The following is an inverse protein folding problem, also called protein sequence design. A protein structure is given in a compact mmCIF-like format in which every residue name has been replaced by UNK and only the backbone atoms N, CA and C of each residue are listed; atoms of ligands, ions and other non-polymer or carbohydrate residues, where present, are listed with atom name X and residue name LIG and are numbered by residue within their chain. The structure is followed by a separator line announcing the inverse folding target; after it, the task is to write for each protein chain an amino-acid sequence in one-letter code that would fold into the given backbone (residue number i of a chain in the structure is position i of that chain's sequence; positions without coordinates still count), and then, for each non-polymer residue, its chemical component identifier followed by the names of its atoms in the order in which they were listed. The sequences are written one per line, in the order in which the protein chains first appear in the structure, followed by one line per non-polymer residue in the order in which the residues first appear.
data_IF_914543568505
#
_entry.id   IF_914543568505
#
_cell.length_a   1.000
_cell.length_b   1.000
_cell.length_c   1.000
_cell.angle_alpha   90.00
_cell.angle_beta   90.00
_cell.angle_gamma   90.00
#
_symmetry.space_group_name_H-M   'P 1'
#
loop_
_entity.id
_entity.type
_entity.pdbx_description
1 polymer ?
#
# COMPACT_ATOMS: atom_id res chain seq x y z
N UNK A 1 6.69 38.85 5.57
CA UNK A 1 5.29 38.91 5.58
C UNK A 1 4.91 37.45 4.32
N UNK A 2 5.45 37.78 3.31
CA UNK A 2 5.24 37.35 2.20
C UNK A 2 5.77 35.37 1.80
N UNK A 3 7.00 35.34 2.53
CA UNK A 3 7.89 33.89 2.45
C UNK A 3 6.64 33.35 3.32
N UNK A 4 6.74 33.66 4.86
CA UNK A 4 5.68 32.92 5.98
C UNK A 4 4.82 32.47 4.89
N UNK A 5 3.84 33.08 4.40
CA UNK A 5 2.45 33.15 4.00
C UNK A 5 2.54 32.26 2.60
N UNK A 6 3.95 31.99 1.62
CA UNK A 6 3.93 30.98 1.37
C UNK A 6 4.01 29.78 1.45
N UNK A 7 4.98 29.60 2.32
CA UNK A 7 5.36 28.72 3.46
C UNK A 7 4.47 27.80 3.87
N UNK A 8 3.67 28.66 4.64
CA UNK A 8 1.80 28.07 5.25
C UNK A 8 1.24 27.58 4.14
N UNK A 9 1.44 28.34 2.96
CA UNK A 9 0.30 27.71 1.97
C UNK A 9 0.70 25.68 1.63
N UNK A 10 1.87 26.19 1.22
CA UNK A 10 3.01 24.90 0.71
C UNK A 10 2.71 23.44 1.68
N UNK A 11 2.59 24.00 3.05
CA UNK A 11 2.32 22.85 4.30
C UNK A 11 1.51 22.33 4.24
N UNK A 12 0.42 23.15 4.02
CA UNK A 12 -0.77 22.74 3.87
C UNK A 12 -1.55 22.07 2.32
N UNK A 13 -0.68 22.41 1.41
CA UNK A 13 -0.61 21.43 0.17
C UNK A 13 -0.48 20.62 0.85
N UNK A 14 0.95 20.25 1.56
CA UNK A 14 1.56 18.66 1.55
C UNK A 14 0.38 18.07 2.46
N UNK A 15 0.08 19.06 3.63
CA UNK A 15 -0.73 18.47 4.25
C UNK A 15 -1.93 17.34 3.63
N UNK A 16 -2.32 17.86 2.40
CA UNK A 16 -3.48 17.56 1.88
C UNK A 16 -3.24 16.93 0.99
N UNK A 17 -2.02 16.49 0.57
CA UNK A 17 -1.49 15.30 -0.27
C UNK A 17 -1.36 14.14 0.47
N UNK A 18 -1.10 14.10 1.91
CA UNK A 18 -1.24 13.01 2.82
C UNK A 18 -2.41 12.72 3.27
N UNK A 19 -3.07 13.56 3.44
CA UNK A 19 -4.84 13.68 3.43
C UNK A 19 -5.47 12.72 2.68
N UNK A 20 -5.27 12.70 1.28
CA UNK A 20 -5.66 12.43 0.35
C UNK A 20 -4.92 11.07 -0.03
N UNK A 21 -3.79 10.42 0.32
CA UNK A 21 -2.96 9.05 0.06
C UNK A 21 -3.74 8.73 1.24
N UNK A 22 -3.74 8.91 2.65
CA UNK A 22 -4.67 8.54 3.57
C UNK A 22 -5.83 7.32 3.15
N UNK A 23 -6.89 8.60 2.80
CA UNK A 23 -7.64 8.03 2.31
C UNK A 23 -7.94 6.93 1.23
N UNK A 24 -7.02 7.15 -0.15
CA UNK A 24 -6.62 6.32 -1.05
C UNK A 24 -6.06 4.55 -0.44
N UNK A 25 -5.06 4.93 0.29
CA UNK A 25 -4.75 4.04 1.50
C UNK A 25 -5.62 2.68 2.32
N UNK A 26 -6.63 3.50 2.70
CA UNK A 26 -7.93 3.00 4.05
C UNK A 26 -8.48 2.14 2.54
N UNK A 27 -8.84 2.62 1.84
CA UNK A 27 -10.35 1.65 0.71
C UNK A 27 -8.74 0.46 0.07
N UNK A 28 -7.77 1.17 -0.71
CA UNK A 28 -7.06 0.07 -1.34
C UNK A 28 -6.68 -1.42 -0.41
N UNK A 29 -6.32 -0.77 0.64
CA UNK A 29 -6.26 -2.27 1.34
C UNK A 29 -7.32 -3.07 1.91
N UNK A 30 -8.08 -2.26 1.94
CA UNK A 30 -9.77 -2.92 1.73
C UNK A 30 -9.43 -4.23 0.43
N UNK A 31 -9.47 -3.66 -0.13
CA UNK A 31 -9.51 -3.97 -1.87
C UNK A 31 -8.65 -5.17 -1.94
N UNK A 32 -7.26 -4.87 -1.92
CA UNK A 32 -6.21 -5.98 -1.52
C UNK A 32 -7.14 -6.76 -0.82
N UNK A 33 -7.71 -6.70 0.12
CA UNK A 33 -7.75 -7.93 0.99
C UNK A 33 -8.52 -8.77 0.70
N UNK A 34 -9.70 -7.88 0.03
CA UNK A 34 -10.62 -8.76 -0.85
C UNK A 34 -10.21 -9.69 -1.81
N UNK A 35 -9.48 -9.05 -2.93
CA UNK A 35 -8.46 -9.56 -3.92
C UNK A 35 -8.08 -10.60 -3.63
N UNK A 36 -6.96 -10.65 -2.37
CA UNK A 36 -6.49 -11.96 -1.48
C UNK A 36 -7.11 -13.12 -1.62
N UNK A 37 -8.33 -13.02 -0.46
CA UNK A 37 -9.48 -13.91 -0.22
C UNK A 37 -9.87 -14.66 -1.26
N UNK A 38 -10.29 -14.20 -2.39
CA UNK A 38 -10.07 -14.92 -3.55
C UNK A 38 -9.36 -15.87 -3.94
N UNK A 39 -7.81 -15.86 -4.13
CA UNK A 39 -6.66 -16.86 -4.15
C UNK A 39 -6.44 -17.93 -3.37
N UNK A 40 -6.71 -18.87 -3.38
CA UNK A 40 -6.72 -20.34 -3.37
C UNK A 40 -6.25 -21.56 -3.54
N UNK A 41 -5.41 -21.87 -3.22
CA UNK A 41 -4.33 -23.17 -4.02
C UNK A 41 -5.66 -23.80 -5.15
N UNK A 42 -6.87 -24.48 -4.55
CA UNK A 42 -7.60 -25.54 -4.86
C UNK A 42 -8.43 -24.89 -5.99
N UNK A 43 -8.76 -23.34 -6.29
CA UNK A 43 -9.29 -22.69 -7.36
C UNK A 43 -8.38 -22.28 -8.45
N UNK A 44 -8.99 -22.12 -9.78
CA UNK A 44 -8.62 -21.81 -10.53
C UNK A 44 -8.36 -20.37 -10.49
N UNK A 45 -6.98 -19.64 -10.25
CA UNK A 45 -7.01 -17.57 -10.09
C UNK A 45 -6.87 -17.68 -11.33
N UNK A 46 -7.97 -16.92 -12.04
CA UNK A 46 -7.74 -15.76 -13.17
C UNK A 46 -6.22 -14.88 -13.24
N UNK A 47 -5.51 -15.17 -14.59
CA UNK A 47 -4.59 -14.36 -14.65
C UNK A 47 -4.53 -12.68 -14.38
N UNK A 48 -5.28 -12.34 -14.90
CA UNK A 48 -6.39 -11.30 -14.60
C UNK A 48 -5.98 -10.55 -12.59
N UNK A 49 -6.48 -11.32 -12.02
CA UNK A 49 -6.76 -11.29 -10.62
C UNK A 49 -4.93 -10.86 -9.73
N UNK A 50 -4.50 -12.23 -10.33
CA UNK A 50 -2.87 -12.02 -10.13
C UNK A 50 -2.17 -10.70 -10.48
N UNK A 51 -2.39 -10.17 -11.58
CA UNK A 51 -1.54 -9.11 -12.07
C UNK A 51 -2.67 -8.03 -11.23
N UNK A 52 -3.69 -7.80 -11.01
CA UNK A 52 -4.06 -6.64 -10.24
C UNK A 52 -3.60 -6.44 -8.92
N UNK A 53 -3.85 -7.82 -8.36
CA UNK A 53 -3.01 -7.93 -7.16
C UNK A 53 -1.77 -7.43 -6.77
N UNK A 54 -0.64 -7.35 -7.99
CA UNK A 54 0.61 -7.23 -7.73
C UNK A 54 0.50 -5.60 -8.15
N UNK A 55 -0.23 -4.86 -9.28
CA UNK A 55 -0.10 -3.40 -9.48
C UNK A 55 -0.55 -2.55 -7.74
N UNK A 56 -1.98 -3.29 -7.40
CA UNK A 56 -2.44 -2.68 -6.53
C UNK A 56 -1.64 -2.35 -5.21
N UNK A 57 -1.24 -3.47 -4.80
CA UNK A 57 -0.44 -3.77 -3.40
C UNK A 57 1.29 -2.66 -4.41
N UNK A 58 1.85 -2.63 -5.13
CA UNK A 58 2.72 -1.62 -5.96
C UNK A 58 2.56 -0.29 -5.76
N UNK A 59 1.05 -0.02 -6.16
CA UNK A 59 -0.03 1.26 -6.01
C UNK A 59 0.12 2.10 -4.50
N UNK A 60 -0.08 0.78 -3.19
CA UNK A 60 -0.08 0.79 -2.05
C UNK A 60 1.35 1.47 -1.37
N UNK A 61 1.94 0.57 -1.92
CA UNK A 61 4.00 1.14 -1.73
C UNK A 61 3.98 2.42 -2.12
N UNK A 62 3.63 3.19 -2.99
CA UNK A 62 3.87 3.86 -3.91
C UNK A 62 3.77 5.21 -3.40
N UNK A 63 2.16 4.98 -2.50
CA UNK A 63 1.69 6.18 -1.58
C UNK A 63 1.86 6.02 -0.35
N UNK A 64 2.75 5.08 0.48
CA UNK A 64 3.42 5.08 1.73
C UNK A 64 4.48 5.79 1.31
N UNK A 65 5.47 5.66 0.48
CA UNK A 65 6.42 5.88 -0.06
C UNK A 65 6.48 7.82 -0.07
N UNK A 66 5.61 8.08 -0.98
CA UNK A 66 5.17 10.01 -1.14
C UNK A 66 4.94 10.35 0.29
N UNK A 67 3.82 9.45 1.64
CA UNK A 67 3.34 10.26 2.24
C UNK A 67 4.95 10.09 3.51
N UNK A 68 5.86 9.18 3.08
CA UNK A 68 7.23 9.53 4.18
C UNK A 68 7.62 10.11 3.72
N UNK A 69 7.87 10.22 2.65
CA UNK A 69 8.87 11.64 2.18
C UNK A 69 8.43 13.49 2.36
N UNK A 70 6.61 13.41 2.33
CA UNK A 70 6.50 14.44 2.66
C UNK A 70 6.35 14.48 4.17
N UNK A 71 6.18 13.56 4.83
CA UNK A 71 6.66 13.64 6.30
C UNK A 71 7.62 14.28 6.78
N UNK A 72 9.16 13.54 6.19
CA UNK A 72 9.86 13.79 6.74
C UNK A 72 10.75 15.71 6.07
N UNK A 73 9.96 15.83 4.77
CA UNK A 73 9.95 17.43 4.80
C UNK A 73 9.31 17.87 5.51
N UNK A 74 8.36 17.69 6.02
CA UNK A 74 7.63 18.75 7.00
C UNK A 74 8.08 18.39 8.46
N UNK A 75 8.27 17.59 9.17
CA UNK A 75 8.84 17.41 10.37
C UNK A 75 10.62 17.61 10.36
N UNK A 76 11.46 17.94 8.95
CA UNK A 76 12.61 18.21 9.15
C UNK A 76 12.30 19.90 8.77
N UNK A 77 11.94 20.47 7.63
CA UNK A 77 12.24 22.05 6.87
C UNK A 77 11.18 22.68 7.56
N UNK A 78 9.79 22.23 8.05
CA UNK A 78 8.93 23.16 7.74
C UNK A 78 8.06 22.58 9.66
N UNK A 79 8.70 22.15 10.38
CA UNK A 79 8.58 21.78 11.92
C UNK A 79 7.96 22.65 12.65
N UNK A 80 8.20 24.32 12.57
CA UNK A 80 7.28 25.49 13.57
C UNK A 80 6.23 25.22 12.79
N UNK A 81 5.47 25.17 11.50
CA UNK A 81 4.54 25.17 10.51
C UNK A 81 3.60 24.01 10.75
N UNK A 82 3.67 22.64 11.29
CA UNK A 82 3.15 21.61 10.93
C UNK A 82 3.23 21.10 12.07
N UNK A 83 1.83 20.40 12.22
CA UNK A 83 1.47 19.62 13.53
C UNK A 83 1.38 18.29 13.32
N UNK A 84 2.16 17.28 14.10
CA UNK A 84 1.71 15.96 13.40
C UNK A 84 0.62 15.32 14.02
N UNK A 85 0.02 14.59 12.95
CA UNK A 85 -1.24 13.15 13.57
C UNK A 85 -0.45 12.15 14.24
N UNK A 86 -0.69 12.26 15.03
CA UNK A 86 -0.10 10.27 15.88
C UNK A 86 -1.12 9.40 15.10
N UNK A 87 -2.40 9.60 14.97
CA UNK A 87 -3.17 8.90 15.06
C UNK A 87 -3.24 8.28 13.76
N UNK A 88 -3.01 9.29 12.72
CA UNK A 88 -3.30 9.15 11.82
C UNK A 88 -1.86 8.64 10.94
N UNK A 89 -0.57 8.90 11.50
CA UNK A 89 0.85 7.96 11.25
C UNK A 89 0.76 6.55 11.55
N UNK A 90 -0.22 6.14 12.73
CA UNK A 90 -0.03 5.01 12.99
C UNK A 90 -0.98 4.14 12.22
N UNK A 91 -2.36 4.33 11.91
CA UNK A 91 -3.16 3.85 10.82
C UNK A 91 -2.42 3.60 9.67
N UNK A 92 -1.48 4.48 9.15
CA UNK A 92 -0.65 4.41 7.59
C UNK A 92 0.31 3.44 8.00
N UNK A 93 1.33 2.99 9.07
CA UNK A 93 2.07 2.16 9.29
C UNK A 93 1.31 0.58 9.56
N UNK A 94 0.26 1.15 10.03
CA UNK A 94 -0.51 -0.49 9.84
C UNK A 94 -1.16 -0.91 8.46
N UNK A 95 -1.61 0.09 8.04
CA UNK A 95 -1.93 -0.36 6.21
C UNK A 95 -0.76 -1.13 5.35
N UNK A 96 0.62 -0.25 5.61
CA UNK A 96 1.64 -1.16 5.52
C UNK A 96 2.13 -2.30 5.67
N UNK A 97 1.72 -2.82 6.92
CA UNK A 97 2.06 -4.11 7.68
C UNK A 97 0.98 -4.89 7.26
N UNK A 98 -0.31 -4.56 6.77
CA UNK A 98 -1.30 -5.46 6.50
C UNK A 98 -0.79 -5.70 4.90
N UNK A 99 -1.09 -4.80 4.40
CA UNK A 99 -0.54 -5.08 2.79
C UNK A 99 0.36 -5.97 2.67
N UNK A 100 1.34 -5.83 3.16
CA UNK A 100 3.04 -6.54 3.03
C UNK A 100 2.41 -8.12 3.75
N UNK A 101 1.72 -8.51 4.76
CA UNK A 101 1.50 -9.81 4.84
C UNK A 101 0.41 -10.32 4.04
N UNK A 102 -0.68 -9.90 3.60
CA UNK A 102 -1.60 -10.12 2.50
C UNK A 102 -0.92 -10.09 1.59
N UNK A 103 0.06 -9.54 0.64
CA UNK A 103 0.62 -9.72 -0.65
C UNK A 103 1.62 -11.00 -0.30
N UNK A 104 2.48 -11.11 1.07
CA UNK A 104 3.77 -12.32 1.14
C UNK A 104 2.63 -13.89 1.15
N UNK A 105 1.45 -13.49 1.79
CA UNK A 105 0.60 -14.57 1.86
C UNK A 105 -0.03 -14.91 0.30
N UNK A 106 -0.17 -14.03 -0.41
CA UNK A 106 -0.49 -14.60 -2.09
C UNK A 106 0.34 -14.78 -2.88
N UNK A 107 1.76 -14.02 -2.69
CA UNK A 107 2.73 -14.83 -3.16
C UNK A 107 2.96 -16.58 -2.87
N UNK A 108 3.10 -16.87 -1.90
CA UNK A 108 3.18 -17.88 -1.32
C UNK A 108 2.23 -18.82 -1.87
N UNK A 109 0.79 -18.34 -1.78
CA UNK A 109 -0.26 -19.19 -2.36
C UNK A 109 0.06 -19.47 -4.01
N UNK A 110 0.22 -18.18 -4.75
CA UNK A 110 0.49 -18.70 -6.03
C UNK A 110 1.76 -19.91 -6.67
N UNK A 111 3.29 -19.82 -5.84
CA UNK A 111 4.07 -20.85 -5.23
C UNK A 111 3.27 -21.92 -5.73
N UNK A 112 2.35 -22.36 -4.77
CA UNK A 112 1.53 -23.75 -4.19
C UNK A 112 0.84 -24.17 -5.36
N UNK A 113 0.04 -22.83 -5.93
CA UNK A 113 -0.65 -23.28 -7.41
C UNK A 113 -0.19 -23.96 -8.33
N UNK A 114 0.94 -23.13 -8.86
CA UNK A 114 2.33 -23.32 -9.85
C UNK A 114 3.10 -24.94 -9.36
N UNK A 115 3.36 -25.30 -8.07
CA UNK A 115 3.44 -26.59 -7.81
C UNK A 115 2.28 -28.24 -7.93
N UNK A 116 1.29 -27.55 -7.95
CA UNK A 116 0.01 -28.19 -7.57
C UNK A 116 -0.41 -28.79 -9.28
N UNK A 117 -0.21 -27.51 -10.35
CA UNK A 117 -0.35 -27.42 -11.99
C UNK A 117 0.69 -28.65 -12.35
N UNK A 118 2.31 -28.67 -11.87
CA UNK A 118 3.31 -28.65 -12.43
C UNK A 118 2.73 -30.74 -11.77
N UNK A 119 2.91 -30.93 -10.52
CA UNK A 119 2.37 -31.93 -10.08
C UNK A 119 1.65 -33.16 -11.28
N UNK A 120 0.40 -32.13 -11.51
CA UNK A 120 -0.85 -32.83 -12.44
C UNK A 120 -0.34 -32.49 -13.83
N UNK A 121 0.54 -31.91 -14.34
CA UNK A 121 1.16 -32.19 -15.96
C UNK A 121 2.11 -32.97 -15.74
N UNK A 122 2.96 -33.81 -15.14
CA UNK A 122 3.68 -34.66 -14.63
C UNK A 122 4.03 -35.33 -13.45
N UNK A 123 2.35 -36.69 -13.48
CA UNK A 123 2.51 -37.33 -12.49
C UNK A 123 3.28 -38.76 -12.36
N UNK A 124 4.81 -38.00 -11.73
CA UNK A 124 5.97 -39.47 -11.72
C UNK A 124 6.75 -39.51 -12.71
N UNK A 125 7.77 -38.46 -12.61
CA UNK A 125 9.21 -38.79 -12.62
C UNK A 125 10.10 -39.09 -11.25
#
# INVERSE_FOLDING_TARGET
MEQQDRDQRYVKSLERTVQNNYHYLKESVKDLQEMCRAVAPEKHVPTAIAVDIRELYKEIRNRLTEIKAIEQLLQGKYRQLYRRDSVRDKEIMEFGFIAKNLYSKFEYTMVQIEAIKRLKEHPGK
#
